data_IF_370868672323
#
_entry.id   IF_370868672323
#
_cell.length_a   1.000
_cell.length_b   1.000
_cell.length_c   1.000
_cell.angle_alpha   90.00
_cell.angle_beta   90.00
_cell.angle_gamma   90.00
#
_symmetry.space_group_name_H-M   'P 1'
#
loop_
_entity.id
_entity.type
_entity.pdbx_description
1 polymer ?
#
# COMPACT_ATOMS: atom_id res chain seq x y z
N UNK A 1 27.64 -3.01 11.30
CA UNK A 1 26.35 -2.58 11.95
C UNK A 1 24.91 -3.57 11.54
N UNK A 2 24.60 -4.67 12.73
CA UNK A 2 23.78 -5.76 12.41
C UNK A 2 22.64 -4.88 12.83
N UNK A 3 21.54 -5.26 11.48
CA UNK A 3 20.05 -4.55 12.04
C UNK A 3 19.23 -4.34 12.96
N UNK A 4 19.05 -5.47 14.05
CA UNK A 4 18.67 -5.50 15.34
C UNK A 4 19.27 -4.67 16.64
N UNK A 5 20.72 -4.47 16.01
CA UNK A 5 21.10 -3.49 17.31
C UNK A 5 20.79 -2.64 16.91
N UNK A 6 20.89 -2.21 15.73
CA UNK A 6 20.44 -0.15 15.19
C UNK A 6 19.15 -0.33 16.03
N UNK A 7 18.29 -1.41 15.68
CA UNK A 7 16.74 -1.43 16.52
C UNK A 7 16.81 -1.22 17.65
N UNK A 8 17.23 -1.34 18.67
CA UNK A 8 17.86 -1.11 20.34
C UNK A 8 18.41 -0.02 20.40
N UNK A 9 19.54 0.76 19.57
CA UNK A 9 19.75 1.91 19.66
C UNK A 9 18.83 2.68 19.21
N UNK A 10 17.94 2.79 17.91
CA UNK A 10 16.68 3.95 18.18
C UNK A 10 15.57 3.82 19.22
N UNK A 11 15.58 2.54 19.26
CA UNK A 11 14.02 2.26 20.25
C UNK A 11 14.69 3.13 21.64
N UNK A 12 16.10 3.29 22.24
CA UNK A 12 16.26 4.41 23.32
C UNK A 12 16.57 5.30 22.52
N UNK A 13 17.12 5.79 21.49
CA UNK A 13 17.35 7.26 20.62
C UNK A 13 15.54 7.83 20.89
N UNK A 14 14.41 6.69 20.75
CA UNK A 14 13.26 7.58 20.71
C UNK A 14 12.66 7.42 22.55
N UNK A 15 13.01 6.55 23.47
CA UNK A 15 12.65 6.81 24.37
C UNK A 15 13.49 8.21 25.09
N UNK A 16 14.30 8.99 24.62
CA UNK A 16 15.40 9.84 25.02
C UNK A 16 14.22 10.95 24.57
N UNK A 17 13.80 10.73 23.08
CA UNK A 17 13.02 12.13 22.30
C UNK A 17 12.31 11.28 21.52
N UNK A 18 10.78 11.64 21.97
CA UNK A 18 10.07 10.27 21.54
C UNK A 18 9.35 11.65 20.18
N UNK A 19 10.00 12.78 19.82
CA UNK A 19 9.33 13.94 19.08
C UNK A 19 10.26 13.55 17.86
N UNK A 20 11.61 13.38 18.00
CA UNK A 20 12.46 13.41 16.78
C UNK A 20 11.80 12.21 15.55
N UNK A 21 11.82 12.61 14.32
CA UNK A 21 10.94 11.43 13.62
C UNK A 21 12.15 10.98 12.98
N UNK A 22 12.99 11.41 12.88
CA UNK A 22 14.36 10.79 12.14
C UNK A 22 14.94 9.70 13.24
N UNK A 23 14.38 9.09 14.17
CA UNK A 23 14.77 7.79 14.82
C UNK A 23 13.92 6.92 14.50
N UNK A 24 12.62 7.59 14.47
CA UNK A 24 11.51 6.50 13.94
C UNK A 24 11.78 5.82 12.21
N UNK A 25 12.23 7.08 11.51
CA UNK A 25 12.38 6.89 10.28
C UNK A 25 13.77 5.74 9.98
N UNK A 26 15.05 6.29 11.21
CA UNK A 26 15.99 4.66 10.67
C UNK A 26 15.54 3.78 11.46
N UNK A 27 14.50 3.57 12.53
CA UNK A 27 13.73 1.95 12.64
C UNK A 27 13.06 1.43 12.14
N UNK A 28 12.26 2.52 11.50
CA UNK A 28 11.38 2.06 10.12
C UNK A 28 12.69 1.02 9.11
N UNK A 29 13.56 1.62 8.61
CA UNK A 29 14.62 1.16 7.99
C UNK A 29 15.09 0.12 8.19
N UNK A 30 14.98 -0.25 9.51
CA UNK A 30 16.08 -1.31 10.06
C UNK A 30 14.64 -2.03 9.81
N UNK A 31 13.81 -2.07 10.61
CA UNK A 31 12.73 -3.34 10.87
C UNK A 31 12.21 -3.64 9.20
N UNK A 32 12.46 -2.92 8.34
CA UNK A 32 12.21 -3.05 6.79
C UNK A 32 13.20 -4.30 6.48
N UNK A 33 14.41 -4.05 6.53
CA UNK A 33 15.66 -4.72 6.18
C UNK A 33 15.41 -6.24 6.76
N UNK A 34 14.78 -6.13 8.15
CA UNK A 34 14.44 -7.53 9.03
C UNK A 34 13.17 -7.84 8.48
N UNK A 35 12.63 -7.58 7.57
CA UNK A 35 11.19 -8.26 7.22
C UNK A 35 10.03 -8.36 8.07
N UNK A 36 10.31 -7.01 8.78
CA UNK A 36 9.56 -6.73 10.45
C UNK A 36 8.30 -5.76 9.88
N UNK A 37 7.92 -5.78 8.92
CA UNK A 37 7.05 -4.74 8.02
C UNK A 37 6.32 -4.11 9.20
N UNK A 38 5.32 -4.79 9.29
CA UNK A 38 4.10 -4.25 10.52
C UNK A 38 4.96 -3.44 11.73
N UNK A 39 5.95 -3.66 12.01
CA UNK A 39 6.53 -2.53 12.91
C UNK A 39 7.59 -1.27 12.23
N UNK A 40 7.73 -1.85 11.30
CA UNK A 40 8.81 -0.75 10.14
C UNK A 40 7.51 0.22 9.39
N UNK A 41 6.27 -0.25 9.26
CA UNK A 41 5.04 0.66 8.48
C UNK A 41 4.50 1.76 9.93
N UNK A 42 4.56 1.04 10.90
CA UNK A 42 4.16 1.88 12.41
C UNK A 42 4.98 3.14 12.82
N UNK A 43 6.43 3.05 12.29
CA UNK A 43 7.53 3.74 12.41
C UNK A 43 7.46 4.50 11.32
N UNK A 44 7.45 4.46 10.06
CA UNK A 44 6.43 5.16 9.43
C UNK A 44 5.71 6.12 9.31
N UNK A 45 4.98 5.89 9.72
CA UNK A 45 3.43 6.93 9.64
C UNK A 45 3.70 7.54 11.04
N UNK A 46 4.73 7.05 12.23
CA UNK A 46 4.81 7.82 12.96
C UNK A 46 6.27 8.99 12.79
N UNK A 47 6.52 9.24 11.47
CA UNK A 47 7.50 9.67 11.46
C UNK A 47 6.81 10.83 10.95
N UNK A 48 5.85 10.64 9.77
CA UNK A 48 4.88 11.75 9.32
C UNK A 48 3.97 12.20 10.06
N UNK A 49 3.40 11.56 10.97
CA UNK A 49 2.32 12.34 12.02
C UNK A 49 3.41 13.39 12.63
N UNK A 50 4.76 13.20 13.32
CA UNK A 50 5.24 14.31 13.56
C UNK A 50 5.86 14.56 13.01
N UNK A 51 5.83 14.76 11.68
CA UNK A 51 6.91 15.84 10.87
C UNK A 51 6.19 15.87 8.85
N UNK A 52 5.06 16.30 9.03
CA UNK A 52 4.49 16.24 7.68
C UNK A 52 5.32 16.47 6.80
N UNK A 53 6.10 17.19 7.12
CA UNK A 53 7.10 17.99 5.71
C UNK A 53 8.30 17.30 5.40
N UNK A 54 8.69 16.24 6.86
CA UNK A 54 9.84 15.45 6.37
C UNK A 54 9.72 14.37 5.64
N UNK A 55 10.12 14.60 4.15
CA UNK A 55 9.99 13.16 3.07
C UNK A 55 10.57 12.32 3.46
N UNK A 56 11.90 11.74 4.06
CA UNK A 56 11.78 10.40 4.49
C UNK A 56 11.03 9.59 5.17
N UNK A 57 10.20 9.88 5.73
CA UNK A 57 8.62 9.40 6.51
C UNK A 57 8.05 8.72 5.08
N UNK A 58 7.48 9.37 4.48
CA UNK A 58 7.18 9.11 2.94
C UNK A 58 7.78 8.04 2.05
N UNK A 59 9.13 8.08 2.19
CA UNK A 59 10.09 7.39 1.63
C UNK A 59 10.16 6.02 2.19
N UNK A 60 10.47 5.56 3.84
CA UNK A 60 9.75 4.58 4.33
C UNK A 60 8.82 4.07 4.17
N UNK A 61 7.71 4.69 4.65
CA UNK A 61 6.18 4.19 4.40
C UNK A 61 5.79 3.47 2.68
N UNK A 62 6.49 4.46 1.77
CA UNK A 62 6.18 3.60 0.09
C UNK A 62 7.10 2.37 0.53
N UNK A 63 8.44 2.19 1.12
CA UNK A 63 9.00 1.17 1.10
C UNK A 63 8.68 -0.22 1.43
N UNK A 64 8.65 0.34 2.76
CA UNK A 64 7.80 -0.90 3.28
C UNK A 64 6.09 -1.36 2.66
N UNK A 65 5.08 -0.58 2.37
CA UNK A 65 4.27 -1.05 1.56
C UNK A 65 4.65 -1.76 0.26
N UNK A 66 5.36 -1.13 -0.40
CA UNK A 66 6.47 -1.69 -1.44
C UNK A 66 6.72 -3.14 -1.12
N UNK A 67 7.33 -3.65 0.42
CA UNK A 67 7.80 -4.32 0.52
C UNK A 67 6.64 -5.48 0.78
N UNK A 68 5.39 -4.98 1.17
CA UNK A 68 4.20 -5.81 1.46
C UNK A 68 3.73 -5.99 0.30
N UNK A 69 4.15 -5.91 -1.12
CA UNK A 69 3.30 -6.01 -2.13
C UNK A 69 2.19 -5.23 -2.49
N UNK A 70 2.19 -3.89 -1.66
CA UNK A 70 0.95 -3.21 -1.38
C UNK A 70 0.99 -2.08 -2.54
N UNK A 71 0.80 -2.68 -3.67
CA UNK A 71 1.93 -1.13 -5.27
C UNK A 71 0.77 0.17 -4.93
N UNK A 72 -0.01 0.23 -5.02
CA UNK A 72 -1.36 1.00 -5.71
C UNK A 72 -0.84 2.41 -3.88
N UNK A 73 -1.24 1.52 -2.87
CA UNK A 73 -0.69 2.04 -1.52
C UNK A 73 0.96 2.69 -1.61
N UNK A 74 1.38 2.18 -1.93
CA UNK A 74 2.79 3.09 -2.13
C UNK A 74 3.00 3.96 -2.66
N UNK A 75 2.84 3.74 -3.75
CA UNK A 75 2.20 4.84 -5.24
C UNK A 75 1.68 6.21 -4.92
N UNK A 76 0.56 6.24 -4.12
CA UNK A 76 -0.07 7.08 -2.91
C UNK A 76 0.70 7.95 -2.10
N UNK A 77 1.43 6.84 -1.50
CA UNK A 77 2.51 7.31 -0.35
C UNK A 77 3.21 8.44 -0.59
N UNK A 78 3.95 7.96 -2.32
CA UNK A 78 5.32 7.82 -2.73
C UNK A 78 4.74 9.34 -3.36
N UNK A 79 3.58 9.61 -3.72
CA UNK A 79 3.05 10.52 -4.52
C UNK A 79 2.45 11.83 -3.70
N UNK A 80 1.97 11.46 -2.13
CA UNK A 80 1.81 13.02 -1.26
C UNK A 80 3.21 12.96 -0.82
N UNK A 81 4.48 12.39 -0.75
CA UNK A 81 5.59 12.76 -0.90
C UNK A 81 6.00 13.61 -1.28
N UNK A 82 6.02 13.54 -2.67
CA UNK A 82 6.35 14.70 -3.80
C UNK A 82 5.47 15.78 -3.76
N UNK A 83 4.78 16.10 -3.20
CA UNK A 83 3.98 17.13 -2.85
C UNK A 83 4.79 18.32 -2.15
N UNK A 84 5.63 17.46 -0.54
CA UNK A 84 6.69 17.80 0.09
C UNK A 84 8.00 18.31 -0.92
N UNK A 85 8.78 17.62 -1.65
CA UNK A 85 9.78 18.08 -2.48
C UNK A 85 9.32 16.89 -3.84
N UNK A 86 8.97 17.69 -4.70
CA UNK A 86 8.57 17.03 -6.11
C UNK A 86 9.83 16.58 -7.09
N UNK A 87 11.50 17.04 -6.59
CA UNK A 87 12.19 16.71 -7.53
C UNK A 87 12.96 15.37 -6.81
N UNK A 88 12.49 14.83 -5.61
CA UNK A 88 13.10 14.00 -4.93
C UNK A 88 13.03 12.45 -5.43
N UNK A 89 14.93 12.33 -5.72
CA UNK A 89 15.05 10.99 -6.37
C UNK A 89 14.59 10.05 -6.15
N UNK A 90 14.60 9.72 -4.55
CA UNK A 90 13.97 8.25 -4.13
C UNK A 90 12.64 8.31 -4.38
N UNK A 91 11.55 9.18 -3.87
CA UNK A 91 10.73 9.31 -4.14
C UNK A 91 9.94 8.96 -5.63
N UNK A 92 10.83 9.60 -6.58
CA UNK A 92 10.76 9.34 -7.74
C UNK A 92 10.71 7.80 -8.46
N UNK A 93 11.93 7.25 -7.48
CA UNK A 93 12.13 6.12 -8.39
C UNK A 93 10.95 5.02 -7.34
N UNK A 94 10.81 5.42 -5.98
CA UNK A 94 9.70 4.77 -5.73
C UNK A 94 8.42 4.38 -6.18
N UNK A 95 8.01 5.56 -7.16
CA UNK A 95 6.86 5.91 -8.12
C UNK A 95 6.63 4.65 -9.14
N UNK A 96 8.33 5.28 -10.20
CA UNK A 96 8.23 4.06 -11.21
C UNK A 96 8.38 2.39 -10.93
N UNK A 97 8.83 2.29 -9.93
CA UNK A 97 8.77 1.09 -9.38
C UNK A 97 7.51 0.48 -9.00
N UNK A 98 6.83 1.10 -8.43
CA UNK A 98 5.23 0.90 -8.45
C UNK A 98 4.37 0.75 -9.74
N UNK A 99 4.76 1.79 -10.62
CA UNK A 99 3.99 1.89 -11.65
C UNK A 99 4.11 0.34 -12.62
N UNK A 100 5.94 0.20 -12.49
CA UNK A 100 5.66 -1.24 -13.33
C UNK A 100 5.63 -2.30 -12.70
N UNK A 101 5.49 -2.17 -11.33
CA UNK A 101 4.66 -3.77 -10.77
C UNK A 101 3.20 -3.73 -11.10
N UNK A 102 2.52 -2.69 -10.86
CA UNK A 102 1.01 -2.19 -11.27
C UNK A 102 0.56 -2.56 -12.37
N UNK A 103 1.38 -2.11 -13.17
CA UNK A 103 1.46 -2.54 -15.10
C UNK A 103 1.71 -4.21 -15.36
N UNK A 104 2.61 -4.76 -14.48
CA UNK A 104 3.10 -6.13 -14.80
C UNK A 104 2.06 -7.02 -14.54
N UNK A 105 1.15 -6.26 -12.79
CA UNK A 105 0.09 -7.32 -12.55
C UNK A 105 -1.32 -6.83 -13.81
N UNK A 106 -1.33 -6.00 -14.53
CA UNK A 106 -2.93 -5.54 -15.19
C UNK A 106 -2.60 -6.15 -16.90
N UNK A 107 -0.88 -5.98 -17.03
CA UNK A 107 -1.32 -7.33 -18.62
C UNK A 107 -1.38 -8.86 -18.33
N UNK A 108 -1.29 -8.95 -16.99
CA UNK A 108 -1.60 -10.86 -16.97
C UNK A 108 -0.29 -11.29 -16.82
N UNK A 109 0.73 -10.74 -16.40
CA UNK A 109 2.24 -11.37 -16.28
C UNK A 109 2.57 -11.57 -15.00
N UNK A 110 1.75 -12.08 -14.14
CA UNK A 110 1.78 -12.28 -12.83
C UNK A 110 1.82 -14.14 -12.69
N UNK A 111 2.54 -14.49 -12.23
CA UNK A 111 2.37 -16.22 -11.95
C UNK A 111 1.22 -16.57 -11.48
N UNK A 112 0.48 -18.00 -11.26
CA UNK A 112 0.06 -18.35 -10.65
C UNK A 112 -0.11 -18.33 -8.86
N UNK A 113 0.72 -18.43 -8.34
CA UNK A 113 1.87 -18.25 -6.89
C UNK A 113 1.16 -16.42 -6.76
N UNK A 114 2.02 -15.62 -7.54
CA UNK A 114 2.09 -14.14 -7.83
C UNK A 114 0.20 -13.99 -7.23
N UNK A 115 -0.34 -14.68 -8.33
CA UNK A 115 -2.08 -13.98 -8.17
C UNK A 115 -2.53 -14.40 -6.92
N UNK A 116 -2.05 -15.90 -6.36
CA UNK A 116 -2.82 -16.89 -5.61
C UNK A 116 -2.54 -15.66 -4.24
N UNK A 117 -1.16 -15.34 -3.78
CA UNK A 117 -0.49 -14.56 -2.83
C UNK A 117 -1.31 -12.89 -3.05
N UNK A 118 -1.32 -12.36 -4.22
CA UNK A 118 -2.06 -11.27 -4.15
C UNK A 118 -3.90 -11.03 -3.66
N UNK A 119 -4.62 -12.73 -4.12
CA UNK A 119 -5.64 -12.81 -3.58
C UNK A 119 -5.77 -12.56 -1.96
N UNK A 120 -4.98 -13.51 -1.83
CA UNK A 120 -4.79 -14.19 -0.36
C UNK A 120 -4.41 -12.56 0.43
N UNK A 121 -3.79 -11.46 -0.27
CA UNK A 121 -3.82 -10.39 1.08
C UNK A 121 -4.52 -9.45 1.11
N UNK A 122 -5.24 -9.73 -0.42
CA UNK A 122 -6.64 -8.93 -0.80
C UNK A 122 -7.57 -9.23 0.04
N UNK A 123 -7.66 -10.21 0.17
CA UNK A 123 -8.80 -11.08 1.75
C UNK A 123 -8.30 -10.66 2.66
N UNK A 124 -7.50 -10.29 3.27
CA UNK A 124 -7.14 -10.11 4.89
C UNK A 124 -7.02 -8.23 4.35
N UNK A 125 -7.41 -7.94 3.96
CA UNK A 125 -7.13 -5.66 4.10
C UNK A 125 -8.99 -5.73 3.80
N UNK A 126 -8.78 -4.84 5.54
CA UNK A 126 -10.10 -4.56 6.00
C UNK A 126 -11.08 -3.99 5.16
N UNK A 127 -10.32 -2.90 4.22
CA UNK A 127 -10.99 -2.29 3.30
C UNK A 127 -11.81 -2.75 2.26
N UNK A 128 -11.18 -3.85 1.54
CA UNK A 128 -11.86 -5.06 0.58
C UNK A 128 -12.80 -5.89 1.16
N UNK A 129 -12.74 -6.19 2.87
CA UNK A 129 -13.59 -6.76 3.67
C UNK A 129 -15.11 -5.95 3.55
N UNK A 130 -14.71 -4.90 3.70
CA UNK A 130 -15.79 -3.81 4.07
C UNK A 130 -16.47 -3.30 2.21
N UNK A 131 -15.81 -3.82 1.37
CA UNK A 131 -16.51 -3.60 0.12
C UNK A 131 -17.26 -4.65 -0.31
N UNK A 132 -16.83 -6.14 -0.02
CA UNK A 132 -17.31 -7.35 0.25
C UNK A 132 -18.40 -7.63 1.04
N UNK A 133 -18.68 -6.92 1.77
CA UNK A 133 -20.13 -6.58 2.99
C UNK A 133 -20.92 -6.05 2.37
N UNK A 134 -20.28 -4.73 1.89
CA UNK A 134 -21.55 -3.70 1.15
C UNK A 134 -22.60 -4.29 0.59
N UNK A 135 -23.95 -4.35 0.81
CA UNK A 135 -25.04 -4.70 0.29
C UNK A 135 -25.14 -4.22 -1.43
N UNK A 136 -24.57 -3.06 -1.59
CA UNK A 136 -24.72 -2.82 -2.99
C UNK A 136 -23.80 -3.27 -3.31
N UNK A 137 -22.71 -3.42 -3.54
CA UNK A 137 -21.32 -4.12 -3.96
C UNK A 137 -21.76 -5.38 -4.16
N UNK A 138 -21.99 -6.43 -3.02
CA UNK A 138 -23.04 -7.74 -3.08
C UNK A 138 -23.82 -8.14 -4.31
N UNK A 139 -24.99 -6.83 -4.97
CA UNK A 139 -25.65 -7.09 -5.73
C UNK A 139 -25.17 -6.41 -7.05
N UNK A 140 -24.11 -5.67 -7.23
CA UNK A 140 -23.55 -5.46 -8.38
C UNK A 140 -22.32 -6.49 -8.86
N UNK A 141 -21.90 -7.30 -7.48
CA UNK A 141 -21.23 -8.72 -8.13
C UNK A 141 -21.86 -9.77 -8.54
N UNK A 142 -23.40 -10.06 -7.91
CA UNK A 142 -23.94 -10.87 -8.65
C UNK A 142 -24.92 -10.32 -9.37
N UNK A 143 -25.53 -9.08 -10.18
CA UNK A 143 -25.43 -8.75 -11.86
C UNK A 143 -23.99 -8.91 -12.53
N UNK A 144 -22.79 -8.90 -12.52
CA UNK A 144 -21.94 -9.53 -13.33
C UNK A 144 -22.25 -11.03 -13.93
N UNK A 145 -23.08 -11.84 -13.01
CA UNK A 145 -23.41 -13.32 -13.35
C UNK A 145 -24.58 -13.05 -13.57
N UNK A 146 -25.51 -12.62 -13.57
CA UNK A 146 -26.89 -12.66 -13.87
C UNK A 146 -27.10 -11.57 -14.74
N UNK A 147 -27.05 -10.64 -14.53
CA UNK A 147 -27.25 -9.37 -15.35
C UNK A 147 -26.54 -8.51 -15.65
N UNK A 148 -25.72 -8.52 -16.53
CA UNK A 148 -24.63 -7.77 -17.24
C UNK A 148 -24.89 -6.24 -17.92
N UNK A 149 -26.17 -6.36 -17.89
CA UNK A 149 -26.76 -5.27 -18.40
C UNK A 149 -27.12 -4.14 -17.43
N UNK A 150 -27.35 -4.83 -16.09
CA UNK A 150 -28.00 -3.93 -14.78
C UNK A 150 -26.20 -3.64 -13.96
N UNK A 151 -25.40 -4.49 -14.15
CA UNK A 151 -23.70 -4.74 -13.94
C UNK A 151 -23.34 -3.70 -14.53
N UNK A 152 -23.69 -3.24 -15.74
CA UNK A 152 -23.02 -2.19 -16.76
C UNK A 152 -23.41 -0.49 -16.41
N UNK A 153 -25.03 -0.85 -15.88
CA UNK A 153 -25.27 0.38 -15.10
C UNK A 153 -25.00 1.12 -13.93
N UNK A 154 -24.68 -0.33 -13.11
CA UNK A 154 -24.07 0.44 -11.42
C UNK A 154 -22.59 0.98 -11.96
N UNK A 155 -21.41 0.44 -13.13
CA UNK A 155 -20.85 1.15 -13.20
C UNK A 155 -20.27 2.07 -13.88
N UNK A 156 -21.82 3.20 -14.02
CA UNK A 156 -21.80 4.34 -14.34
C UNK A 156 -21.94 5.37 -12.91
N UNK A 157 -21.72 4.43 -11.90
CA UNK A 157 -21.39 5.34 -10.40
C UNK A 157 -19.89 5.51 -10.29
N UNK A 158 -19.39 6.38 -10.50
CA UNK A 158 -17.44 6.75 -10.02
C UNK A 158 -17.16 6.10 -8.50
N UNK A 159 -18.35 5.84 -7.51
CA UNK A 159 -17.73 5.18 -5.89
C UNK A 159 -17.58 3.49 -6.27
N UNK A 160 -19.02 3.27 -7.26
CA UNK A 160 -18.71 1.60 -7.35
C UNK A 160 -17.56 1.32 -8.39
N UNK A 161 -17.04 2.08 -9.05
CA UNK A 161 -16.74 1.76 -9.85
C UNK A 161 -15.15 1.61 -9.08
N UNK A 162 -14.72 2.70 -8.29
CA UNK A 162 -13.22 2.78 -7.36
C UNK A 162 -13.28 1.73 -6.47
N UNK A 163 -14.71 0.51 -6.06
CA UNK A 163 -14.40 -0.30 -5.39
C UNK A 163 -14.35 -1.43 -6.24
N UNK A 164 -15.07 -1.64 -7.36
CA UNK A 164 -14.82 -2.69 -8.46
C UNK A 164 -13.57 -2.55 -8.51
N UNK A 165 -12.45 -1.68 -8.80
CA UNK A 165 -11.03 -1.41 -9.26
C UNK A 165 -10.46 -1.52 -7.81
N UNK A 166 -10.49 -1.79 -6.74
CA UNK A 166 -10.40 -2.01 -5.84
C UNK A 166 -9.87 -3.58 -5.59
N UNK A 167 -10.92 -4.25 -6.07
CA UNK A 167 -11.05 -5.82 -6.14
C UNK A 167 -10.50 -6.30 -6.87
N UNK A 168 -10.70 -5.86 -8.31
CA UNK A 168 -9.29 -6.19 -9.55
C UNK A 168 -8.13 -6.20 -8.84
N UNK A 169 -7.65 -4.59 -8.14
CA UNK A 169 -6.43 -4.66 -7.78
C UNK A 169 -5.98 -5.72 -6.61
N UNK A 170 -7.03 -5.96 -5.90
CA UNK A 170 -6.75 -7.29 -4.99
C UNK A 170 -6.66 -8.63 -5.47
N UNK A 171 -6.83 -8.70 -7.36
CA UNK A 171 -7.20 -10.06 -7.73
C UNK A 171 -8.66 -10.95 -7.41
N UNK A 172 -9.45 -10.19 -6.78
CA UNK A 172 -10.65 -10.98 -6.13
C UNK A 172 -11.71 -10.76 -6.95
N UNK A 173 -11.83 -9.72 -8.09
CA UNK A 173 -12.54 -10.17 -9.31
C UNK A 173 -11.93 -9.65 -10.63
N UNK A 174 -12.27 -10.56 -11.25
CA UNK A 174 -11.19 -10.80 -13.14
C UNK A 174 -12.53 -10.27 -14.05
N UNK A 175 -12.25 -9.20 -14.61
CA UNK A 175 -12.80 -8.51 -15.67
C UNK A 175 -12.68 -9.38 -17.28
N UNK A 176 -13.69 -9.97 -17.09
CA UNK A 176 -13.73 -10.61 -18.73
C UNK A 176 -13.90 -10.25 -19.36
#
# INVERSE_FOLDING_TARGET
MKYPEAVKHYTESIKRNPKDPRAYSNRAACYTKLAALPEGLKDAEKCIELDPTFVKGYTRKGAVQFFMKEYEKALKTYQEGLKHDPQNPELLDGVKRCVEQINKANRGDLTPEELKERQAKGMQDPEIQNILTDPVMRQVLSDFQENPKAAQDHMKNPLVMDKIQKLINAGIVQVR
#
